data_IF_125080981479
#
_entry.id   IF_125080981479
#
_cell.length_a   1.000
_cell.length_b   1.000
_cell.length_c   1.000
_cell.angle_alpha   90.00
_cell.angle_beta   90.00
_cell.angle_gamma   90.00
#
_symmetry.space_group_name_H-M   'P 1'
#
loop_
_entity.id
_entity.type
_entity.pdbx_description
1 polymer ?
#
# COMPACT_ATOMS: atom_id res chain seq x y z
N UNK A 1 -1.17 -9.12 3.82
CA UNK A 1 -0.92 -8.12 2.24
C UNK A 1 -0.14 -8.52 1.09
N UNK A 2 -0.23 -9.74 0.70
CA UNK A 2 0.69 -10.25 -0.62
C UNK A 2 0.06 -10.10 -1.88
N UNK A 3 -1.08 -9.10 -2.25
CA UNK A 3 -1.92 -9.48 -3.08
C UNK A 3 -1.43 -8.18 -3.93
N UNK A 4 -0.55 -7.34 -3.91
CA UNK A 4 -0.08 -6.29 -4.32
C UNK A 4 1.45 -6.42 -4.50
N UNK A 5 1.90 -7.16 -4.35
CA UNK A 5 3.47 -6.63 -4.57
C UNK A 5 4.31 -7.56 -5.74
N UNK A 6 3.47 -8.58 -6.27
CA UNK A 6 4.30 -9.32 -7.49
C UNK A 6 4.06 -8.80 -9.19
N UNK A 7 2.82 -7.92 -9.73
CA UNK A 7 3.04 -8.00 -10.58
C UNK A 7 2.80 -6.42 -11.41
N UNK A 8 2.47 -5.23 -10.03
CA UNK A 8 2.60 -3.87 -10.25
C UNK A 8 1.43 -3.60 -11.27
N UNK A 9 1.19 -2.81 -11.95
CA UNK A 9 -0.35 -1.96 -12.27
C UNK A 9 -0.39 -2.36 -13.53
N UNK A 10 0.38 -3.66 -13.82
CA UNK A 10 -0.45 -4.85 -15.20
C UNK A 10 -1.47 -5.03 -14.45
N UNK A 11 -1.18 -5.92 -13.55
CA UNK A 11 -2.34 -6.76 -12.94
C UNK A 11 -3.58 -6.34 -13.28
N UNK A 12 -4.54 -7.33 -13.76
CA UNK A 12 -6.00 -6.89 -14.06
C UNK A 12 -6.99 -6.89 -12.38
N UNK A 13 -8.07 -6.04 -12.27
CA UNK A 13 -8.90 -6.55 -11.03
C UNK A 13 -9.48 -7.89 -10.82
N UNK A 14 -9.26 -8.89 -11.93
CA UNK A 14 -9.75 -9.89 -11.71
C UNK A 14 -8.65 -10.78 -11.34
N UNK A 15 -7.55 -10.43 -12.13
CA UNK A 15 -6.28 -11.45 -11.33
C UNK A 15 -5.86 -10.97 -9.82
N UNK A 16 -6.17 -9.99 -9.00
CA UNK A 16 -6.61 -8.90 -8.27
C UNK A 16 -7.28 -10.37 -7.31
N UNK A 17 -8.63 -10.25 -8.14
CA UNK A 17 -9.46 -11.24 -7.15
C UNK A 17 -9.28 -12.65 -7.09
N UNK A 18 -8.56 -13.68 -8.22
CA UNK A 18 -7.76 -14.85 -8.44
C UNK A 18 -7.00 -14.88 -7.13
N UNK A 19 -6.21 -13.77 -6.80
CA UNK A 19 -5.08 -13.82 -5.91
C UNK A 19 -5.39 -13.77 -4.70
N UNK A 20 -6.42 -12.94 -4.23
CA UNK A 20 -7.13 -12.72 -2.74
C UNK A 20 -8.62 -13.84 -2.65
N UNK A 21 -8.22 -14.44 -3.31
CA UNK A 21 -9.14 -15.58 -3.22
C UNK A 21 -10.69 -15.14 -3.43
N UNK A 22 -11.28 -14.28 -3.64
CA UNK A 22 -12.96 -13.49 -3.93
C UNK A 22 -12.82 -13.25 -4.65
N UNK A 23 -14.25 -13.55 -5.31
CA UNK A 23 -15.27 -13.58 -6.43
C UNK A 23 -15.30 -12.13 -7.16
N UNK A 24 -14.91 -12.37 -8.35
CA UNK A 24 -14.57 -11.18 -9.13
C UNK A 24 -15.94 -10.11 -9.45
N UNK A 25 -17.17 -11.09 -8.73
CA UNK A 25 -18.37 -9.97 -8.87
C UNK A 25 -18.38 -9.37 -7.41
N UNK A 26 -18.10 -10.30 -6.29
CA UNK A 26 -17.32 -8.89 -5.04
C UNK A 26 -16.82 -7.84 -4.98
N UNK A 27 -15.60 -8.36 -5.88
CA UNK A 27 -14.16 -7.27 -6.17
C UNK A 27 -14.80 -5.87 -6.82
N UNK A 28 -15.64 -6.88 -7.59
CA UNK A 28 -16.37 -5.50 -8.76
C UNK A 28 -17.64 -4.68 -8.22
N UNK A 29 -18.45 -4.86 -7.13
CA UNK A 29 -19.15 -4.12 -6.57
C UNK A 29 -18.37 -3.27 -5.06
N UNK A 30 -17.53 -3.47 -5.04
CA UNK A 30 -16.80 -2.98 -3.94
C UNK A 30 -15.54 -1.60 -4.32
N UNK A 31 -14.91 -2.73 -5.70
CA UNK A 31 -14.21 -1.50 -6.52
C UNK A 31 -14.55 -1.37 -8.28
N UNK A 32 -15.67 -0.77 -8.30
CA UNK A 32 -15.66 -0.89 -9.43
C UNK A 32 -15.19 -0.62 -10.82
N UNK A 33 -14.22 0.42 -10.32
CA UNK A 33 -12.59 0.55 -11.02
C UNK A 33 -11.05 0.55 -10.29
N UNK A 34 -10.24 0.21 -10.86
CA UNK A 34 -8.67 -0.06 -10.50
C UNK A 34 -8.03 0.83 -9.40
N UNK A 35 -8.98 2.39 -9.94
CA UNK A 35 -8.76 3.53 -9.33
C UNK A 35 -9.63 3.54 -7.58
N UNK A 36 -10.57 3.02 -7.42
CA UNK A 36 -11.14 2.84 -6.45
C UNK A 36 -10.49 1.86 -5.22
N UNK A 37 -10.19 0.74 -5.90
CA UNK A 37 -8.83 0.12 -5.46
C UNK A 37 -7.84 0.32 -4.51
N UNK A 38 -6.96 1.61 -5.82
CA UNK A 38 -5.61 2.15 -5.22
C UNK A 38 -6.28 3.05 -4.30
N UNK A 39 -7.35 4.34 -4.45
CA UNK A 39 -7.37 4.92 -3.46
C UNK A 39 -7.52 4.21 -1.68
N UNK A 40 -8.12 3.14 -2.33
CA UNK A 40 -8.13 2.68 -0.46
C UNK A 40 -6.77 2.04 -0.06
N UNK A 41 -6.17 1.59 -1.01
CA UNK A 41 -4.82 0.64 -0.55
C UNK A 41 -4.28 1.67 -0.81
N UNK A 42 -3.73 3.14 -0.90
CA UNK A 42 -3.10 4.29 -1.14
C UNK A 42 -3.55 4.89 0.69
N UNK A 43 -4.99 5.08 0.85
CA UNK A 43 -5.33 5.57 2.04
C UNK A 43 -4.53 4.34 3.16
N UNK A 44 -4.92 3.65 3.25
CA UNK A 44 -4.23 2.64 4.97
C UNK A 44 -2.54 2.73 4.49
N UNK A 45 -2.09 2.92 3.33
CA UNK A 45 -0.64 2.84 3.71
C UNK A 45 -0.08 3.74 3.75
N UNK A 46 -0.38 5.04 3.85
CA UNK A 46 -0.41 6.25 4.13
C UNK A 46 -0.45 6.85 5.83
N UNK A 47 -1.64 6.10 5.65
CA UNK A 47 -2.25 5.98 7.55
C UNK A 47 -1.28 5.08 8.26
N UNK A 48 -0.35 3.82 7.57
CA UNK A 48 -0.07 3.02 8.66
C UNK A 48 1.65 3.73 8.42
N UNK A 49 2.20 4.50 7.40
CA UNK A 49 3.58 5.20 7.33
C UNK A 49 3.33 6.92 8.59
N UNK A 50 2.01 7.42 8.16
CA UNK A 50 1.76 8.33 9.46
C UNK A 50 2.01 7.68 10.83
N UNK A 51 1.57 6.39 11.27
CA UNK A 51 1.15 5.70 12.99
C UNK A 51 2.88 5.46 12.88
N UNK A 52 3.60 5.18 12.29
CA UNK A 52 5.43 4.92 12.55
C UNK A 52 5.88 6.42 12.61
N UNK A 53 5.72 7.30 11.97
CA UNK A 53 6.57 8.43 11.86
C UNK A 53 5.61 9.29 13.88
N UNK A 54 4.70 8.78 14.06
CA UNK A 54 4.61 8.73 15.32
C UNK A 54 5.01 8.01 16.49
N UNK A 55 5.29 7.15 16.05
CA UNK A 55 6.12 5.74 17.29
C UNK A 55 7.59 6.86 17.00
N UNK A 56 7.99 6.51 15.85
CA UNK A 56 9.57 7.01 15.72
C UNK A 56 9.77 8.46 16.91
N UNK A 57 8.71 9.72 16.57
CA UNK A 57 9.06 10.99 16.87
C UNK A 57 8.83 10.74 18.61
N UNK A 58 8.06 9.60 18.83
CA UNK A 58 7.97 8.87 20.84
C UNK A 58 9.04 8.57 21.47
N UNK A 59 10.10 8.15 20.27
CA UNK A 59 11.20 7.17 20.86
C UNK A 59 12.53 7.39 20.49
N UNK A 60 12.93 8.57 20.12
CA UNK A 60 14.35 8.78 19.20
C UNK A 60 14.59 10.06 19.32
N UNK A 61 15.82 10.88 19.37
CA UNK A 61 15.85 12.22 19.12
C UNK A 61 15.51 12.71 17.66
N UNK A 62 15.68 13.79 17.73
CA UNK A 62 14.98 14.31 16.34
C UNK A 62 15.01 13.83 14.71
N UNK A 63 16.12 13.25 15.01
CA UNK A 63 16.97 13.39 13.61
C UNK A 63 17.07 11.80 13.17
N UNK A 64 17.07 11.21 14.40
CA UNK A 64 17.29 9.68 14.17
C UNK A 64 15.63 9.06 13.91
N UNK A 65 14.93 9.79 14.87
CA UNK A 65 13.61 9.68 14.22
C UNK A 65 12.72 9.98 12.66
N UNK A 66 13.42 10.96 11.94
CA UNK A 66 13.25 11.37 10.57
C UNK A 66 13.92 10.20 9.76
N UNK A 67 15.41 9.58 9.84
CA UNK A 67 16.19 9.12 9.36
C UNK A 67 15.08 7.50 9.13
N UNK A 68 14.87 7.44 10.50
CA UNK A 68 13.93 5.90 10.35
C UNK A 68 12.60 5.88 9.77
N UNK A 69 12.09 7.00 9.62
CA UNK A 69 11.06 7.50 9.05
C UNK A 69 11.32 7.61 7.69
N UNK A 70 12.17 7.90 7.29
CA UNK A 70 12.70 8.21 5.57
C UNK A 70 13.28 6.79 5.09
N UNK A 71 13.76 5.92 5.76
CA UNK A 71 13.96 4.38 5.75
C UNK A 71 12.34 3.54 5.67
N UNK A 72 11.52 3.64 6.10
CA UNK A 72 10.33 2.88 6.56
C UNK A 72 9.05 3.57 5.10
N UNK A 73 9.42 5.07 4.82
CA UNK A 73 8.59 5.80 3.67
C UNK A 73 9.65 4.93 2.16
N UNK A 74 10.68 4.26 2.48
CA UNK A 74 11.28 4.21 0.68
C UNK A 74 11.15 2.92 0.70
N UNK A 75 10.99 1.84 1.81
CA UNK A 75 10.67 0.44 1.84
C UNK A 75 9.34 0.49 1.04
N UNK A 76 8.61 1.27 1.41
CA UNK A 76 6.81 1.46 1.27
C UNK A 76 7.23 2.11 -0.39
N UNK A 77 7.73 2.83 -0.92
CA UNK A 77 7.69 3.28 -2.54
C UNK A 77 8.26 2.33 -3.19
N UNK A 78 8.99 1.48 -2.38
CA UNK A 78 10.07 0.23 -2.79
C UNK A 78 9.02 -0.67 -3.32
N UNK A 79 8.06 -1.42 -2.69
CA UNK A 79 6.72 -1.85 -2.85
C UNK A 79 5.65 -1.20 -3.27
N UNK A 80 5.78 -0.17 -3.47
CA UNK A 80 4.41 1.07 -4.23
C UNK A 80 4.94 0.80 -5.55
N UNK A 81 5.83 0.91 -6.53
CA UNK A 81 6.48 0.98 -7.42
C UNK A 81 6.03 0.22 -8.91
N UNK A 82 5.60 -1.17 -8.39
CA UNK A 82 4.13 -1.80 -9.09
C UNK A 82 3.29 -1.19 -9.39
N UNK A 83 2.31 -0.03 -8.43
CA UNK A 83 1.39 0.22 -8.60
C UNK A 83 1.12 1.38 -9.55
N UNK A 84 2.31 2.11 -9.71
CA UNK A 84 2.16 3.41 -10.40
C UNK A 84 2.85 3.13 -11.86
N UNK A 85 2.83 2.11 -12.58
CA UNK A 85 3.14 1.83 -13.77
C UNK A 85 2.62 1.53 -14.88
#
# INVERSE_FOLDING_TARGET
QEVFAADGAGASLEEIARRAEVGSATLHRHFPTRRSLLEVVFHDRVEALCARAREHAGRSAPGDALIAWLRDLNIYAAASRGLAS
#
